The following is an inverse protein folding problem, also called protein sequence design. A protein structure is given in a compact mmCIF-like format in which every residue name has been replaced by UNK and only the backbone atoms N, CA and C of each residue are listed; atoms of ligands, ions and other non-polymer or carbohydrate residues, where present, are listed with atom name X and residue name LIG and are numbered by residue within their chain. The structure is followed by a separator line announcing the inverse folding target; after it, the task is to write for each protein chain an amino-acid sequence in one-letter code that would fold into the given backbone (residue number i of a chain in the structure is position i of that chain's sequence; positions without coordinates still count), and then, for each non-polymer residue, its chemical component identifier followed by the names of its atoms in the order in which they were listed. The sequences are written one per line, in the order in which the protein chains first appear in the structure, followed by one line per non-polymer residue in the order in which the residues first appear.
data_IF_454236144477
#
_entry.id   IF_454236144477
#
_cell.length_a   1.000
_cell.length_b   1.000
_cell.length_c   1.000
_cell.angle_alpha   90.00
_cell.angle_beta   90.00
_cell.angle_gamma   90.00
#
_symmetry.space_group_name_H-M   'P 1'
#
loop_
_entity.id
_entity.type
_entity.pdbx_description
1 polymer ?
#
# COMPACT_ATOMS: atom_id res chain seq x y z
N UNK A 1 2.88 16.95 -14.63
CA UNK A 1 1.73 15.78 -15.24
C UNK A 1 1.64 15.02 -13.89
N UNK A 2 2.55 14.30 -13.25
CA UNK A 2 2.28 13.13 -12.09
C UNK A 2 1.22 13.76 -11.08
N UNK A 3 1.66 15.16 -10.83
CA UNK A 3 0.91 15.90 -10.02
C UNK A 3 -0.71 16.26 -10.17
N UNK A 4 -1.03 16.65 -11.74
CA UNK A 4 -2.29 16.80 -11.98
C UNK A 4 -2.95 15.32 -12.28
N UNK A 5 -1.93 14.33 -12.48
CA UNK A 5 -3.11 12.57 -12.23
C UNK A 5 -3.46 12.87 -10.83
N UNK A 6 -2.43 12.92 -10.07
CA UNK A 6 -2.73 12.80 -8.29
C UNK A 6 -3.69 13.90 -7.81
N UNK A 7 -3.89 15.23 -8.53
CA UNK A 7 -4.63 15.87 -8.09
C UNK A 7 -6.27 15.04 -8.47
N UNK A 8 -6.54 14.77 -10.03
CA UNK A 8 -7.87 14.08 -10.13
C UNK A 8 -8.11 13.25 -9.60
N UNK A 9 -7.34 12.35 -9.34
CA UNK A 9 -7.28 11.42 -8.19
C UNK A 9 -7.80 11.46 -6.54
N UNK A 10 -7.18 12.86 -6.13
CA UNK A 10 -8.07 13.51 -5.07
C UNK A 10 -9.07 13.66 -5.34
N UNK A 11 -8.94 14.32 -6.26
CA UNK A 11 -10.99 15.14 -6.42
C UNK A 11 -11.63 13.60 -6.53
N UNK A 12 -11.64 12.90 -6.83
CA UNK A 12 -12.24 11.19 -7.36
C UNK A 12 -12.14 11.06 -5.96
N UNK A 13 -11.38 10.84 -4.75
CA UNK A 13 -11.91 10.06 -3.49
C UNK A 13 -12.77 11.16 -2.91
N UNK A 14 -12.39 12.77 -2.98
CA UNK A 14 -12.99 13.61 -2.42
C UNK A 14 -14.86 13.28 -2.71
N UNK A 15 -14.74 13.10 -4.02
CA UNK A 15 -16.60 12.79 -4.65
C UNK A 15 -17.12 11.58 -4.02
N UNK A 16 -16.08 10.76 -4.24
CA UNK A 16 -16.39 9.19 -3.58
C UNK A 16 -16.88 9.29 -2.40
N UNK A 17 -16.59 9.95 -1.54
CA UNK A 17 -16.47 9.96 0.19
C UNK A 17 -17.83 10.80 -0.02
N UNK A 18 -18.15 12.02 -0.71
CA UNK A 18 -18.85 13.08 -0.40
C UNK A 18 -18.20 14.22 0.69
N UNK A 19 -17.58 14.42 0.20
CA UNK A 19 -16.33 15.50 0.92
C UNK A 19 -15.83 16.32 -0.37
N UNK A 20 -15.82 18.07 0.26
CA UNK A 20 -15.58 19.02 -0.48
C UNK A 20 -14.22 18.78 -1.12
N UNK A 21 -13.08 17.66 -0.30
CA UNK A 21 -11.88 17.87 -0.31
C UNK A 21 -11.22 16.65 -0.13
N UNK A 22 -10.02 16.52 -0.84
CA UNK A 22 -9.29 15.46 -0.14
C UNK A 22 -9.06 15.16 0.95
N UNK A 23 -9.23 13.28 2.24
CA UNK A 23 -8.53 13.95 3.48
C UNK A 23 -7.36 13.76 3.17
N UNK A 24 -6.47 14.60 4.23
CA UNK A 24 -4.79 14.28 4.26
C UNK A 24 -5.09 12.57 4.57
N UNK A 25 -5.71 12.13 5.15
CA UNK A 25 -5.32 10.76 5.52
C UNK A 25 -6.96 9.84 5.81
N UNK A 26 -6.62 8.98 4.88
CA UNK A 26 -7.96 8.14 4.74
C UNK A 26 -7.66 6.58 5.82
N UNK A 27 -8.74 6.28 6.64
CA UNK A 27 -9.20 4.87 6.96
C UNK A 27 -9.61 3.97 6.58
N UNK A 28 -9.41 2.96 6.68
CA UNK A 28 -9.40 1.34 5.79
C UNK A 28 -10.91 0.99 5.80
N UNK A 29 -12.25 1.86 6.57
CA UNK A 29 -13.08 1.86 6.28
C UNK A 29 -13.66 2.82 4.85
N UNK A 30 -12.79 4.08 4.81
CA UNK A 30 -12.98 4.98 3.67
C UNK A 30 -12.12 4.03 2.52
N UNK A 31 -10.64 3.78 2.70
CA UNK A 31 -10.64 2.86 1.29
C UNK A 31 -11.01 1.46 0.65
N UNK A 32 -11.97 0.78 1.33
CA UNK A 32 -12.86 -0.04 2.00
C UNK A 32 -13.58 0.37 0.23
N UNK A 33 -14.22 1.74 0.61
CA UNK A 33 -15.32 2.30 -0.14
C UNK A 33 -14.78 2.78 -1.37
N UNK A 34 -13.52 3.89 -1.39
CA UNK A 34 -13.01 3.83 -2.48
C UNK A 34 -12.79 2.15 -3.51
N UNK A 35 -12.20 1.52 -2.84
CA UNK A 35 -12.16 0.02 -3.20
C UNK A 35 -12.82 -0.89 -4.21
N UNK A 36 -14.52 -0.08 -3.99
CA UNK A 36 -15.80 -0.28 -3.91
C UNK A 36 -16.11 -2.13 -3.22
N UNK A 37 -15.41 -1.98 -1.80
CA UNK A 37 -15.84 -2.77 -0.92
C UNK A 37 -16.56 -2.45 0.10
N UNK A 38 -17.60 -3.19 0.97
CA UNK A 38 -18.86 -3.35 1.43
C UNK A 38 -18.13 -2.86 2.68
N UNK A 39 -17.04 -3.57 3.31
CA UNK A 39 -16.02 -2.53 4.72
C UNK A 39 -14.56 -3.22 4.50
N UNK A 40 -13.67 -3.01 5.30
CA UNK A 40 -12.52 -3.18 5.29
C UNK A 40 -12.14 -4.64 5.45
N UNK A 41 -12.97 -5.67 6.31
CA UNK A 41 -12.88 -6.91 6.16
C UNK A 41 -12.81 -7.34 4.60
N UNK A 42 -14.01 -7.66 4.37
CA UNK A 42 -14.13 -7.67 2.43
C UNK A 42 -13.10 -7.54 2.05
N UNK A 43 -11.98 -6.08 1.73
CA UNK A 43 -11.10 -5.40 1.03
C UNK A 43 -9.98 -6.13 1.57
N UNK A 44 -9.82 -6.89 2.86
CA UNK A 44 -8.43 -7.06 3.34
C UNK A 44 -8.34 -8.37 2.88
N UNK A 45 -9.72 -9.60 2.87
CA UNK A 45 -9.60 -10.78 1.97
C UNK A 45 -9.40 -10.95 0.77
N UNK A 46 -9.89 -10.00 -0.01
CA UNK A 46 -9.63 -9.66 -1.19
C UNK A 46 -8.36 -9.19 -1.75
N UNK A 47 -7.91 -8.59 -0.95
CA UNK A 47 -6.13 -8.11 -1.27
C UNK A 47 -5.56 -9.47 -0.89
N UNK A 48 -5.79 -10.34 0.26
CA UNK A 48 -5.02 -11.30 0.80
C UNK A 48 -4.94 -12.43 -0.35
N UNK A 49 -6.25 -12.66 -0.37
CA UNK A 49 -6.30 -13.93 -2.29
C UNK A 49 -5.79 -13.12 -3.42
N UNK A 50 -5.81 -12.27 -3.38
CA UNK A 50 -5.29 -11.26 -5.03
C UNK A 50 -4.00 -11.20 -5.13
N UNK A 51 -2.80 -11.03 -3.67
CA UNK A 51 -1.71 -10.86 -3.34
C UNK A 51 -1.11 -12.61 -3.51
N UNK A 52 -2.15 -13.29 -3.11
CA UNK A 52 -1.77 -14.84 -3.37
C UNK A 52 -1.53 -15.05 -4.54
N UNK A 53 -2.61 -14.84 -5.43
CA UNK A 53 -2.82 -14.77 -7.29
C UNK A 53 -1.63 -14.11 -7.97
N UNK A 54 -1.06 -13.09 -7.30
CA UNK A 54 0.05 -12.08 -8.04
C UNK A 54 -0.62 -11.40 -9.04
N UNK A 55 -2.17 -11.09 -8.44
CA UNK A 55 -2.89 -9.99 -9.11
C UNK A 55 -2.03 -8.49 -9.36
N UNK A 56 -2.03 -7.94 -10.36
CA UNK A 56 -1.73 -6.68 -10.69
C UNK A 56 -2.41 -5.47 -9.91
N UNK A 57 -3.14 -5.68 -9.76
CA UNK A 57 -4.05 -4.29 -8.44
C UNK A 57 -3.51 -4.25 -7.44
N UNK A 58 -3.22 -5.70 -7.01
CA UNK A 58 -2.81 -6.02 -5.24
C UNK A 58 -1.27 -5.76 -5.18
N UNK A 59 -0.26 -6.44 -6.04
CA UNK A 59 0.67 -5.59 -6.13
C UNK A 59 0.91 -4.27 -6.13
N UNK A 60 0.43 -3.52 -6.77
CA UNK A 60 -0.04 -2.03 -6.87
C UNK A 60 -0.44 -1.20 -5.71
N UNK A 61 -1.33 -1.99 -5.19
CA UNK A 61 -2.26 -1.79 -4.15
C UNK A 61 -0.90 -2.05 -2.61
N UNK A 62 -0.23 -2.99 -2.59
CA UNK A 62 0.74 -3.05 -1.81
C UNK A 62 2.17 -2.51 -1.67
N UNK A 63 2.49 -1.91 -3.13
CA UNK A 63 3.55 -0.97 -3.26
C UNK A 63 3.03 0.43 -2.74
N UNK A 64 1.94 0.71 -2.82
CA UNK A 64 1.29 2.27 -2.81
C UNK A 64 0.95 2.20 -1.16
N UNK A 65 0.63 1.42 -0.58
CA UNK A 65 -0.87 1.81 0.75
C UNK A 65 0.22 0.61 1.34
N UNK A 66 1.02 0.11 1.96
CA UNK A 66 1.52 -0.93 2.29
C UNK A 66 0.69 -2.27 3.10
N UNK A 67 1.15 -2.81 3.89
CA UNK A 67 0.35 -3.72 4.95
C UNK A 67 -0.16 -2.88 5.99
N UNK A 68 -1.31 -3.21 6.68
CA UNK A 68 -1.37 -2.94 8.07
C UNK A 68 -1.48 -1.94 8.35
N UNK A 69 -1.34 -0.72 8.08
CA UNK A 69 -1.60 1.00 8.29
C UNK A 69 -3.10 0.85 8.58
N UNK A 70 -3.31 1.90 9.69
CA UNK A 70 -4.52 2.52 9.94
C UNK A 70 -5.04 3.80 9.41
N UNK A 71 -4.35 4.37 9.41
CA UNK A 71 -4.26 5.69 8.47
C UNK A 71 -3.16 5.74 7.25
N UNK A 72 -3.53 5.78 6.39
CA UNK A 72 -2.83 5.99 4.68
C UNK A 72 -3.22 7.64 4.25
N UNK A 73 -1.96 8.05 3.80
CA UNK A 73 -1.96 9.19 2.84
C UNK A 73 -2.85 9.03 1.99
N UNK A 74 -4.29 10.45 2.02
CA UNK A 74 -4.93 10.18 0.89
C UNK A 74 -3.77 10.26 -0.71
N UNK A 75 -2.60 10.84 -0.69
CA UNK A 75 -2.24 10.82 -2.13
C UNK A 75 -1.52 9.22 -2.43
N UNK A 76 -1.24 8.83 -1.56
CA UNK A 76 -0.99 6.75 -1.84
C UNK A 76 -2.32 6.22 -2.01
N UNK A 77 -3.08 6.51 -1.83
CA UNK A 77 -4.60 6.18 -2.61
C UNK A 77 -4.98 6.62 -3.91
N UNK A 78 -4.45 7.83 -4.07
CA UNK A 78 -4.50 8.73 -5.11
C UNK A 78 -3.58 7.98 -6.42
N UNK A 79 -2.71 7.41 -5.71
CA UNK A 79 -1.04 7.07 -6.56
C UNK A 79 -1.89 5.74 -6.87
N UNK A 80 -2.05 4.79 -6.03
CA UNK A 80 -3.05 3.27 -6.18
C UNK A 80 -3.37 3.46 -7.38
N UNK A 81 -4.89 4.48 -7.59
CA UNK A 81 -5.75 4.58 -8.25
C UNK A 81 -4.99 4.91 -9.82
N UNK A 82 -4.28 5.98 -9.69
CA UNK A 82 -3.72 5.84 -10.88
C UNK A 82 -2.84 4.96 -11.83
N UNK A 83 -2.03 4.16 -11.17
CA UNK A 83 -1.59 2.94 -11.23
C UNK A 83 -2.49 2.24 -11.92
N UNK A 84 -3.68 1.84 -11.71
CA UNK A 84 -5.00 1.23 -11.54
C UNK A 84 -5.22 1.64 -13.30
N UNK A 85 -5.52 2.96 -13.22
CA UNK A 85 -6.19 3.38 -14.29
C UNK A 85 -4.60 3.28 -15.86
N UNK A 86 -3.86 2.90 -15.51
CA UNK A 86 -2.53 2.97 -16.39
C UNK A 86 -1.69 4.11 -16.54
N UNK A 87 -2.35 5.45 -15.97
CA UNK A 87 -2.05 6.69 -15.63
C UNK A 87 -0.50 6.70 -15.09
N UNK A 88 0.22 5.95 -14.35
CA UNK A 88 1.22 5.95 -13.51
C UNK A 88 1.67 4.27 -13.73
N UNK A 89 3.09 4.46 -13.95
CA UNK A 89 3.79 2.90 -14.09
C UNK A 89 3.82 2.28 -12.32
N UNK A 90 4.08 0.81 -12.93
CA UNK A 90 3.91 0.66 -11.27
C UNK A 90 5.26 0.48 -10.90
N UNK A 91 5.36 1.16 -9.26
CA UNK A 91 6.16 0.92 -9.07
C UNK A 91 7.06 0.38 -8.53
N UNK A 92 8.27 0.13 -9.18
CA UNK A 92 9.50 -0.76 -8.69
C UNK A 92 8.94 -1.32 -7.50
N UNK A 93 8.59 -2.51 -7.32
CA UNK A 93 8.21 -3.26 -5.31
C UNK A 93 9.63 -3.14 -5.49
N UNK A 94 10.31 -2.55 -4.42
CA UNK A 94 11.18 -2.35 -3.55
C UNK A 94 11.45 -3.53 -2.86
N UNK A 95 12.14 -4.61 -3.34
CA UNK A 95 12.25 -5.97 -2.49
C UNK A 95 12.75 -4.94 -1.19
N UNK A 96 11.58 -5.82 -0.40
CA UNK A 96 11.97 -5.60 0.70
C UNK A 96 13.38 -6.23 1.12
N UNK A 97 14.10 -5.43 1.51
CA UNK A 97 15.61 -6.09 2.58
C UNK A 97 14.75 -6.54 3.31
N UNK A 98 14.16 -7.97 3.05
CA UNK A 98 14.35 -9.22 3.77
C UNK A 98 16.02 -9.00 4.53
N UNK A 99 15.98 -8.01 5.60
CA UNK A 99 17.11 -8.12 6.72
C UNK A 99 16.81 -9.55 7.26
N UNK A 100 17.42 -10.30 6.92
CA UNK A 100 17.72 -11.77 6.82
C UNK A 100 18.53 -11.30 8.12
N UNK A 101 18.19 -11.69 9.42
CA UNK A 101 18.83 -12.07 10.30
C UNK A 101 19.55 -13.24 9.70
N UNK A 102 20.84 -13.51 9.28
CA UNK A 102 21.28 -14.65 9.36
C UNK A 102 21.55 -15.08 10.78
N UNK A 103 21.14 -16.44 11.25
CA UNK A 103 21.67 -17.08 12.30
C UNK A 103 22.96 -16.91 12.32
N UNK A 104 23.65 -17.23 11.26
CA UNK A 104 25.22 -16.82 11.68
C UNK A 104 25.77 -15.53 12.44
N UNK A 105 25.23 -14.49 12.45
CA UNK A 105 25.71 -13.52 13.06
C UNK A 105 25.40 -13.38 14.91
N UNK A 106 24.89 -14.39 15.13
CA UNK A 106 24.23 -14.49 16.62
C UNK A 106 25.08 -15.98 17.21
N UNK A 107 25.79 -16.57 16.29
CA UNK A 107 26.96 -17.76 16.88
C UNK A 107 28.12 -17.55 16.75
N UNK A 108 28.69 -16.39 16.35
CA UNK A 108 30.11 -15.89 15.55
C UNK A 108 30.76 -14.67 16.87
N UNK A 109 29.87 -14.74 18.21
CA UNK A 109 30.47 -14.03 19.42
C UNK A 109 30.50 -14.47 20.90
N UNK A 110 30.44 -16.20 20.77
CA UNK A 110 30.66 -16.50 22.03
C UNK A 110 32.20 -17.46 22.22
N UNK A 111 33.24 -17.64 21.24
CA UNK A 111 34.21 -17.82 21.02
C UNK A 111 35.36 -17.50 20.90
N UNK A 112 35.74 -16.16 21.21
CA UNK A 112 37.19 -14.89 21.57
C UNK A 112 37.03 -14.51 22.27
N UNK A 113 37.04 -15.35 24.06
CA UNK A 113 38.05 -14.31 24.63
C UNK A 113 37.41 -15.37 25.71
N UNK A 114 38.53 -16.58 25.99
CA UNK A 114 40.17 -16.19 26.60
C UNK A 114 40.31 -16.83 28.00
N UNK A 115 40.61 -17.52 28.08
CA UNK A 115 41.15 -18.12 29.56
C UNK A 115 41.10 -19.57 29.28
#
# INVERSE_FOLDING_TARGET
MSVEILKFFLDRIAAQLGLESAPIYLTRGQIARIAQFKNSHSLASAFSRGLAKRQPRWLAFEAAIGNGAHRVAAERVAHWMAIQAGMLPMPAMAKKDDGEPTLESAFGLIRRRGG
#
